data_IF_209652192159
#
_entry.id   IF_209652192159
#
_cell.length_a   1.000
_cell.length_b   1.000
_cell.length_c   1.000
_cell.angle_alpha   90.00
_cell.angle_beta   90.00
_cell.angle_gamma   90.00
#
_symmetry.space_group_name_H-M   'P 1'
#
loop_
_entity.id
_entity.type
_entity.pdbx_description
1 polymer ?
#
# COMPACT_ATOMS: atom_id res chain seq x y z
N UNK A 1 -8.22 50.50 19.58
CA UNK A 1 -7.88 48.83 20.11
C UNK A 1 -8.26 47.72 18.71
N UNK A 2 -7.55 47.05 18.43
CA UNK A 2 -7.76 46.05 16.99
C UNK A 2 -8.14 44.97 17.67
N UNK A 3 -9.11 44.31 17.76
CA UNK A 3 -9.27 43.24 17.99
C UNK A 3 -8.90 41.63 16.93
N UNK A 4 -7.76 41.68 16.90
CA UNK A 4 -7.43 40.56 16.03
C UNK A 4 -8.00 39.11 16.42
N UNK A 5 -9.37 38.91 16.47
CA UNK A 5 -9.61 37.13 16.48
C UNK A 5 -8.55 36.38 16.25
N UNK A 6 -8.19 35.68 17.23
CA UNK A 6 -7.12 34.48 17.24
C UNK A 6 -8.28 33.00 16.42
N UNK A 7 -9.00 32.73 16.67
CA UNK A 7 -10.02 31.72 16.06
C UNK A 7 -9.97 32.01 14.99
N UNK A 8 -9.91 32.58 13.71
CA UNK A 8 -9.68 32.52 12.53
C UNK A 8 -8.75 32.28 11.70
N UNK A 9 -7.53 32.34 12.12
CA UNK A 9 -6.11 31.26 12.10
C UNK A 9 -5.80 30.18 12.40
N UNK A 10 -6.69 29.26 13.12
CA UNK A 10 -6.64 28.13 13.70
C UNK A 10 -7.76 27.28 12.72
N UNK A 11 -8.85 28.19 12.35
CA UNK A 11 -9.49 26.83 10.78
C UNK A 11 -8.63 27.31 9.75
N UNK A 12 -7.87 28.08 9.24
CA UNK A 12 -6.88 27.71 8.43
C UNK A 12 -6.12 26.72 8.31
N UNK A 13 -5.29 25.97 9.63
CA UNK A 13 -5.00 24.81 9.48
C UNK A 13 -4.62 23.53 9.77
N UNK A 14 -6.33 23.15 10.33
CA UNK A 14 -6.92 22.48 9.91
C UNK A 14 -7.68 21.91 8.32
N UNK A 15 -7.35 22.68 7.90
CA UNK A 15 -7.76 22.49 6.23
C UNK A 15 -6.62 22.06 5.43
N UNK A 16 -5.24 22.27 5.44
CA UNK A 16 -4.06 21.75 4.85
C UNK A 16 -3.40 20.96 5.96
N UNK A 17 -4.24 20.02 6.57
CA UNK A 17 -4.42 18.53 6.68
C UNK A 17 -5.15 18.07 5.23
N UNK A 18 -4.64 17.97 4.40
CA UNK A 18 -4.84 17.53 3.60
C UNK A 18 -4.18 16.56 3.40
N UNK A 19 -5.13 15.30 3.39
CA UNK A 19 -5.14 13.26 3.49
C UNK A 19 -4.50 13.22 2.18
N UNK A 20 -2.56 13.10 2.19
CA UNK A 20 -2.04 12.72 1.77
C UNK A 20 -2.36 11.39 1.60
N UNK A 21 -3.34 10.78 0.57
CA UNK A 21 -3.36 9.57 0.48
C UNK A 21 -2.17 8.93 -0.17
N UNK A 22 -1.57 8.47 1.06
CA UNK A 22 0.38 8.32 0.60
C UNK A 22 0.12 7.05 -0.14
N UNK A 23 1.04 6.98 -0.72
CA UNK A 23 1.32 5.44 -1.57
C UNK A 23 1.65 4.34 -0.45
N UNK A 24 0.69 2.93 -0.47
CA UNK A 24 1.05 2.15 0.16
C UNK A 24 2.24 1.72 0.11
N UNK A 25 3.10 1.46 0.98
CA UNK A 25 4.52 1.21 0.74
C UNK A 25 4.74 -0.64 1.73
N UNK A 26 6.37 -1.00 1.67
CA UNK A 26 6.35 -2.29 1.95
C UNK A 26 6.12 -2.34 3.59
N UNK A 27 6.14 -0.97 4.34
CA UNK A 27 6.32 -0.93 5.89
C UNK A 27 5.06 -1.13 5.78
N UNK A 28 3.34 -0.64 5.09
CA UNK A 28 1.97 -0.68 5.27
C UNK A 28 1.68 -2.41 5.69
N UNK A 29 2.37 -3.17 4.82
CA UNK A 29 1.88 -4.38 5.04
C UNK A 29 2.13 -5.35 6.23
N UNK A 30 0.79 -5.45 6.80
CA UNK A 30 1.02 -6.33 8.09
C UNK A 30 1.89 -7.80 7.89
N UNK A 31 3.64 -7.89 7.37
CA UNK A 31 3.85 -9.00 7.68
C UNK A 31 3.73 -9.25 9.26
N UNK A 32 3.48 -11.33 9.04
CA UNK A 32 3.45 -12.01 10.62
C UNK A 32 4.72 -12.02 11.10
N UNK A 33 5.81 -11.52 10.97
CA UNK A 33 7.32 -10.91 11.77
C UNK A 33 7.64 -9.31 11.30
N UNK A 34 7.80 -8.99 11.94
CA UNK A 34 8.52 -7.29 12.21
C UNK A 34 10.09 -7.03 11.55
N UNK A 35 10.45 -8.52 11.96
CA UNK A 35 11.94 -8.12 11.38
C UNK A 35 12.28 -8.48 10.10
N UNK A 36 12.58 -7.53 9.40
CA UNK A 36 13.22 -7.23 7.89
C UNK A 36 13.92 -8.33 7.38
N UNK A 37 14.73 -9.22 7.92
CA UNK A 37 15.63 -9.87 7.58
C UNK A 37 14.74 -11.67 7.68
N UNK A 38 13.78 -11.60 7.94
CA UNK A 38 12.33 -12.94 8.33
C UNK A 38 11.58 -12.47 6.69
N UNK A 39 11.58 -13.43 5.85
CA UNK A 39 10.39 -13.42 4.74
C UNK A 39 9.09 -12.92 5.15
N UNK A 40 8.47 -11.84 4.21
CA UNK A 40 7.41 -11.35 4.82
C UNK A 40 6.25 -12.20 3.93
N UNK A 41 5.62 -12.86 4.94
CA UNK A 41 4.30 -13.26 5.20
C UNK A 41 2.81 -12.47 5.50
N UNK A 42 2.02 -12.30 4.32
CA UNK A 42 0.93 -11.68 4.26
C UNK A 42 -0.22 -12.30 3.98
N UNK A 43 -1.54 -12.67 5.01
CA UNK A 43 -2.40 -13.47 5.21
C UNK A 43 -3.06 -12.78 5.23
N UNK A 44 -3.36 -11.50 5.53
CA UNK A 44 -4.52 -10.73 5.36
C UNK A 44 -5.59 -10.23 4.16
N UNK A 45 -6.03 -9.08 4.71
CA UNK A 45 -6.93 -8.60 3.27
C UNK A 45 -6.67 -6.81 3.50
N UNK A 46 -6.07 -6.85 2.36
CA UNK A 46 -5.53 -4.96 1.99
C UNK A 46 -6.30 -4.72 0.63
N UNK A 47 -6.45 -3.08 0.66
CA UNK A 47 -6.53 -2.49 -0.75
C UNK A 47 -5.16 -1.71 -1.08
N UNK A 48 -3.78 -1.64 -1.71
CA UNK A 48 -3.28 -0.98 -1.74
C UNK A 48 -3.70 0.32 -2.28
N UNK A 49 -3.19 1.28 -1.91
CA UNK A 49 -3.21 3.18 -2.51
C UNK A 49 -2.93 2.85 -4.47
N UNK A 50 -3.58 3.67 -4.93
CA UNK A 50 -3.57 3.32 -6.04
C UNK A 50 -2.08 4.16 -7.01
N UNK A 51 -1.15 3.77 -7.72
CA UNK A 51 -0.12 3.85 -8.20
C UNK A 51 1.26 3.76 -7.24
N UNK A 52 0.86 2.85 -6.05
CA UNK A 52 1.94 2.64 -5.39
C UNK A 52 2.73 1.57 -5.48
N UNK A 53 4.22 1.82 -4.89
CA UNK A 53 5.30 0.50 -5.30
C UNK A 53 5.69 -0.21 -3.75
N UNK A 54 5.16 -1.29 -3.89
CA UNK A 54 5.90 -2.26 -2.45
C UNK A 54 7.09 -2.32 -2.60
N UNK A 55 8.04 -2.13 -2.06
CA UNK A 55 9.33 -2.09 -2.04
C UNK A 55 9.95 -2.91 -0.45
N UNK A 56 10.04 -4.24 -1.06
CA UNK A 56 10.71 -5.15 0.14
C UNK A 56 12.26 -5.37 0.20
N UNK A 57 13.11 -4.35 -0.71
CA UNK A 57 14.48 -4.54 -0.86
C UNK A 57 14.39 -6.20 -0.96
N UNK A 58 15.43 -6.37 0.44
CA UNK A 58 16.01 -8.09 -0.28
C UNK A 58 15.43 -8.37 0.75
N UNK A 59 14.25 -8.65 1.19
CA UNK A 59 13.23 -9.27 1.93
C UNK A 59 12.27 -10.23 1.22
N UNK A 60 11.81 -10.94 1.15
CA UNK A 60 11.47 -12.03 0.58
C UNK A 60 9.65 -11.95 0.92
N UNK A 61 8.95 -11.38 -0.27
CA UNK A 61 7.39 -11.09 0.09
C UNK A 61 6.60 -12.66 -0.58
N UNK A 62 5.52 -13.21 0.78
CA UNK A 62 4.85 -14.42 0.19
C UNK A 62 3.23 -13.51 0.68
N UNK A 63 2.77 -13.88 -0.31
CA UNK A 63 0.99 -14.16 0.15
C UNK A 63 0.46 -15.10 0.71
N UNK A 64 -0.06 -15.42 1.99
CA UNK A 64 -0.18 -16.56 2.42
C UNK A 64 -1.60 -17.17 1.93
N UNK A 65 -2.33 -18.14 2.96
CA UNK A 65 -3.39 -18.63 1.95
C UNK A 65 -4.58 -17.86 1.95
N UNK A 66 -4.90 -17.30 2.93
CA UNK A 66 -5.84 -16.16 3.10
C UNK A 66 -5.54 -14.67 2.97
N UNK A 67 -4.17 -14.49 2.22
CA UNK A 67 -4.09 -13.25 2.11
C UNK A 67 -4.68 -12.81 0.60
N UNK A 68 -5.72 -11.70 0.84
CA UNK A 68 -6.29 -10.97 -0.54
C UNK A 68 -5.11 -9.66 -0.42
N UNK A 69 -4.44 -9.49 -1.79
CA UNK A 69 -4.09 -8.00 -1.87
C UNK A 69 -4.75 -7.65 -3.37
N UNK A 70 -5.26 -6.12 -2.93
CA UNK A 70 -6.49 -5.66 -4.05
C UNK A 70 -5.31 -4.38 -4.34
N UNK A 71 -4.86 -4.30 -5.39
CA UNK A 71 -4.35 -2.82 -6.03
C UNK A 71 -5.47 -1.78 -6.44
N UNK A 72 -5.59 -0.92 -5.92
CA UNK A 72 -6.57 -0.22 -6.03
C UNK A 72 -6.68 0.61 -7.22
N UNK A 73 -7.80 1.14 -7.50
CA UNK A 73 -8.56 1.78 -9.16
C UNK A 73 -7.29 2.77 -10.27
N UNK A 74 -7.34 2.02 -11.45
CA UNK A 74 -6.86 3.18 -12.64
C UNK A 74 -5.82 3.52 -12.42
N UNK A 75 -4.56 2.45 -11.67
CA UNK A 75 -3.21 2.58 -11.88
C UNK A 75 -2.40 1.14 -11.98
N UNK A 76 -0.97 1.78 -11.73
CA UNK A 76 0.01 0.35 -11.60
C UNK A 76 0.44 0.11 -10.00
N UNK A 77 0.10 -1.52 -9.41
CA UNK A 77 1.03 -1.68 -7.95
C UNK A 77 2.11 -2.28 -8.58
N UNK A 78 3.31 -1.63 -8.55
CA UNK A 78 4.30 -2.60 -8.53
C UNK A 78 4.81 -2.97 -6.92
N UNK A 79 5.22 -4.19 -7.24
CA UNK A 79 5.82 -4.77 -6.43
C UNK A 79 7.48 -4.85 -6.34
N UNK A 80 8.07 -4.80 -5.87
CA UNK A 80 9.98 -5.38 -5.72
C UNK A 80 10.03 -6.02 -4.12
N UNK A 81 10.78 -7.43 -5.12
CA UNK A 81 11.26 -8.48 -3.91
C UNK A 81 12.33 -9.70 -4.34
N UNK A 82 12.88 -10.00 -4.02
CA UNK A 82 14.11 -11.14 -4.70
C UNK A 82 13.37 -12.44 -5.23
N UNK A 83 12.03 -12.57 -4.40
CA UNK A 83 11.38 -13.52 -4.21
C UNK A 83 9.95 -12.81 -4.09
N UNK A 84 8.27 -13.07 -5.38
CA UNK A 84 7.52 -13.26 -5.06
C UNK A 84 6.81 -14.17 -4.90
N UNK A 85 5.77 -14.84 -3.44
CA UNK A 85 5.24 -16.05 -3.73
C UNK A 85 3.73 -15.78 -3.32
N UNK A 86 2.85 -16.47 -3.66
CA UNK A 86 1.39 -16.48 -3.94
C UNK A 86 1.23 -18.10 -3.31
N UNK A 87 0.36 -17.99 -1.95
CA UNK A 87 0.10 -19.69 -1.36
C UNK A 87 -0.74 -20.17 -2.18
N UNK A 88 -1.25 -21.38 -2.13
CA UNK A 88 -2.41 -21.64 -2.46
C UNK A 88 -3.78 -21.08 -1.58
N UNK A 89 -4.83 -20.89 -2.34
CA UNK A 89 -5.55 -19.99 -1.59
C UNK A 89 -5.43 -18.23 -1.87
N UNK A 90 -4.21 -18.11 -2.08
CA UNK A 90 -3.82 -16.57 -1.72
C UNK A 90 -4.59 -15.65 -3.25
N UNK A 91 -5.18 -14.69 -3.31
CA UNK A 91 -5.42 -13.76 -4.00
C UNK A 91 -4.92 -12.46 -4.45
N UNK A 92 -4.38 -12.05 -5.40
CA UNK A 92 -3.75 -10.42 -6.17
C UNK A 92 -4.63 -10.52 -7.05
N UNK A 93 -5.63 -9.28 -6.81
CA UNK A 93 -6.65 -8.56 -8.00
C UNK A 93 -6.43 -7.49 -7.86
N UNK A 94 -6.99 -6.71 -8.93
CA UNK A 94 -7.59 -5.20 -8.99
C UNK A 94 -8.77 -5.43 -8.27
N UNK A 95 -9.10 -3.50 -7.96
CA UNK A 95 -10.29 -3.43 -7.54
C UNK A 95 -11.00 -3.34 -8.70
N UNK A 96 -12.94 -3.66 -8.89
CA UNK A 96 -13.55 -3.69 -9.99
C UNK A 96 -13.39 -2.35 -10.76
N UNK A 97 -12.82 -1.89 -12.16
CA UNK A 97 -12.81 -0.83 -12.23
C UNK A 97 -13.88 -0.39 -12.63
N UNK A 98 -14.76 0.81 -12.55
CA UNK A 98 -15.63 1.17 -13.65
C UNK A 98 -15.25 1.81 -15.01
N UNK A 99 -14.39 1.64 -15.58
CA UNK A 99 -13.64 2.03 -16.96
C UNK A 99 -12.38 1.96 -17.30
N UNK A 100 -11.07 1.88 -16.36
CA UNK A 100 -9.70 1.77 -16.37
C UNK A 100 -9.21 0.45 -15.88
N UNK A 101 -8.57 -0.36 -16.47
CA UNK A 101 -8.00 -1.61 -16.13
C UNK A 101 -6.43 -1.27 -15.43
N UNK A 102 -6.56 -1.85 -13.66
CA UNK A 102 -5.78 -1.57 -13.16
C UNK A 102 -4.05 -2.48 -13.68
N UNK A 103 -3.16 -2.47 -13.60
CA UNK A 103 -1.81 -3.15 -13.67
C UNK A 103 -1.19 -3.68 -12.46
N UNK A 104 -0.84 -5.17 -12.44
CA UNK A 104 0.34 -5.24 -11.28
C UNK A 104 1.21 -5.80 -11.77
N UNK A 105 2.42 -4.89 -11.71
CA UNK A 105 4.03 -5.14 -12.08
C UNK A 105 4.21 -5.67 -10.66
N UNK A 106 5.54 -6.86 -11.21
CA UNK A 106 5.87 -7.63 -10.17
C UNK A 106 7.49 -7.62 -10.80
N UNK A 107 8.24 -7.36 -9.94
CA UNK A 107 10.30 -6.84 -10.59
C UNK A 107 10.78 -7.64 -9.62
N UNK A 108 11.02 -8.97 -9.95
CA UNK A 108 12.41 -9.49 -8.71
C UNK A 108 13.67 -8.99 -8.85
N UNK A 109 14.35 -8.65 -7.64
CA UNK A 109 15.35 -8.20 -7.87
C UNK A 109 16.84 -8.49 -7.35
N UNK A 110 16.74 -9.86 -8.03
CA UNK A 110 17.36 -11.24 -8.09
C UNK A 110 19.04 -10.43 -8.05
#
# INVERSE_FOLDING_TARGET
MRRTCPALVLLAAALLASARVGATTAADIPCDDPDPTVPCVFSGSLTVAPGSTLDFGTRAFSIGPSGILTAGEGNSLTIKAPAVRLQAGALLCTAPASGVGANVTIETTG
#
